data_IF_814515240548
#
_entry.id   IF_814515240548
#
_cell.length_a   1.000
_cell.length_b   1.000
_cell.length_c   1.000
_cell.angle_alpha   90.00
_cell.angle_beta   90.00
_cell.angle_gamma   90.00
#
_symmetry.space_group_name_H-M   'P 1'
#
loop_
_entity.id
_entity.type
_entity.pdbx_description
1 polymer ?
#
# COMPACT_ATOMS: atom_id res chain seq x y z
N UNK A 1 5.86 -20.01 -6.10
CA UNK A 1 6.01 -18.33 -6.38
C UNK A 1 6.42 -17.81 -5.28
N UNK A 2 7.84 -16.90 -5.44
CA UNK A 2 8.30 -16.10 -4.51
C UNK A 2 7.22 -15.36 -4.07
N UNK A 3 7.54 -15.07 -2.56
CA UNK A 3 6.94 -13.86 -2.08
C UNK A 3 7.48 -12.93 -2.08
N UNK A 4 7.04 -11.82 -2.31
CA UNK A 4 7.82 -10.17 -2.03
C UNK A 4 7.06 -9.31 -1.70
N UNK A 5 7.44 -8.40 -0.93
CA UNK A 5 6.94 -6.59 -0.64
C UNK A 5 7.29 -6.06 -1.55
N UNK A 6 5.99 -5.20 -2.13
CA UNK A 6 6.13 -4.07 -2.78
C UNK A 6 5.49 -2.67 -1.86
N UNK A 7 6.66 -2.01 -1.69
CA UNK A 7 6.28 -0.75 -1.01
C UNK A 7 5.22 0.47 -1.61
N UNK A 8 4.34 0.47 -1.25
CA UNK A 8 3.35 2.09 -1.59
C UNK A 8 3.82 2.94 -0.76
N UNK A 9 4.60 3.97 -0.98
CA UNK A 9 4.50 4.97 -0.37
C UNK A 9 4.24 6.47 -1.01
N UNK A 10 4.11 7.57 -0.81
CA UNK A 10 3.42 8.95 -1.28
C UNK A 10 5.11 9.82 -1.89
N UNK A 11 4.63 10.06 -2.57
CA UNK A 11 5.84 10.43 -3.39
C UNK A 11 6.18 12.39 -3.75
N UNK A 12 6.37 13.22 -3.69
CA UNK A 12 6.44 14.25 -3.91
C UNK A 12 5.08 15.06 -4.81
N UNK A 13 5.18 14.29 -6.11
CA UNK A 13 3.48 14.54 -6.41
C UNK A 13 3.18 12.67 -6.86
N UNK A 14 2.08 12.73 -6.27
CA UNK A 14 1.56 11.13 -6.35
C UNK A 14 2.42 10.49 -5.66
N UNK A 15 2.17 8.82 -5.70
CA UNK A 15 2.59 7.91 -4.94
C UNK A 15 3.32 6.84 -6.15
N UNK A 16 4.01 6.36 -5.33
CA UNK A 16 4.88 5.32 -5.74
C UNK A 16 4.78 3.71 -5.66
N UNK A 17 4.89 2.87 -6.03
CA UNK A 17 4.97 1.43 -6.06
C UNK A 17 6.21 0.68 -6.37
N UNK A 18 6.98 0.33 -5.33
CA UNK A 18 8.13 -0.45 -5.90
C UNK A 18 8.64 -1.94 -4.99
N UNK A 19 9.18 -2.36 -5.45
CA UNK A 19 9.18 -4.45 -5.16
C UNK A 19 10.67 -3.90 -4.14
N UNK A 20 10.79 -4.90 -3.15
CA UNK A 20 12.16 -4.78 -2.53
C UNK A 20 13.04 -5.15 -3.37
N UNK A 21 14.36 -5.38 -2.61
CA UNK A 21 15.55 -6.11 -3.47
C UNK A 21 14.77 -7.89 -2.90
N UNK A 22 15.20 -8.44 -4.21
CA UNK A 22 14.70 -10.20 -3.48
C UNK A 22 15.36 -11.30 -4.30
N UNK A 23 16.43 -10.77 -4.89
CA UNK A 23 17.60 -11.72 -5.67
C UNK A 23 16.95 -11.95 -6.65
N UNK A 24 16.19 -11.36 -7.40
CA UNK A 24 15.48 -11.75 -8.88
C UNK A 24 16.37 -10.76 -9.78
N UNK A 25 16.64 -11.07 -11.57
CA UNK A 25 17.30 -10.57 -12.01
C UNK A 25 16.29 -9.18 -13.17
N UNK A 26 15.55 -9.26 -12.26
CA UNK A 26 14.49 -7.69 -12.95
C UNK A 26 13.80 -7.13 -11.53
N UNK A 27 13.58 -6.14 -11.80
CA UNK A 27 12.86 -5.34 -10.92
C UNK A 27 11.58 -4.61 -11.48
N UNK A 28 10.53 -4.24 -10.57
CA UNK A 28 8.94 -3.26 -11.10
C UNK A 28 9.25 -2.27 -10.24
N UNK A 29 8.51 -1.31 -10.99
CA UNK A 29 7.87 -0.18 -10.37
C UNK A 29 6.89 0.35 -10.87
N UNK A 30 5.92 1.62 -10.09
CA UNK A 30 4.92 2.05 -10.51
C UNK A 30 5.05 3.37 -10.22
N UNK A 31 4.01 4.26 -10.61
CA UNK A 31 3.86 5.62 -10.45
C UNK A 31 2.39 5.92 -10.51
N UNK A 32 1.67 7.12 -10.33
CA UNK A 32 0.15 7.54 -10.52
C UNK A 32 0.19 8.80 -9.42
N UNK A 33 -0.63 9.32 -9.60
CA UNK A 33 -1.89 10.29 -8.88
C UNK A 33 -2.68 9.91 -7.96
N UNK A 34 -3.06 8.94 -7.99
CA UNK A 34 -3.70 8.14 -6.67
C UNK A 34 -3.23 6.48 -6.38
N UNK A 35 -2.95 6.20 -5.24
CA UNK A 35 -2.32 4.90 -4.99
C UNK A 35 -2.92 3.78 -6.05
N UNK A 36 -3.90 3.72 -6.08
CA UNK A 36 -4.59 2.76 -7.29
C UNK A 36 -3.70 2.95 -8.56
N UNK A 37 -3.51 3.94 -8.86
CA UNK A 37 -2.84 4.42 -10.55
C UNK A 37 -1.51 3.86 -9.97
N UNK A 38 -0.67 4.08 -9.02
CA UNK A 38 0.61 3.92 -9.26
C UNK A 38 0.85 2.16 -8.34
N UNK A 39 -0.10 1.22 -8.70
CA UNK A 39 -0.67 -0.48 -8.17
C UNK A 39 -0.82 -0.85 -9.59
N UNK A 40 -1.80 -0.01 -10.43
CA UNK A 40 -2.03 -0.58 -11.78
C UNK A 40 -0.74 -0.52 -12.41
N UNK A 41 -0.40 0.69 -12.61
CA UNK A 41 1.27 0.84 -13.45
C UNK A 41 2.03 -0.25 -13.04
N UNK A 42 2.57 -0.30 -11.48
CA UNK A 42 3.15 -1.80 -10.99
C UNK A 42 2.67 -2.87 -11.83
N UNK A 43 1.50 -3.09 -11.77
CA UNK A 43 0.94 -4.48 -12.68
C UNK A 43 1.52 -4.46 -14.35
N UNK A 44 1.20 -3.19 -14.77
CA UNK A 44 1.20 -3.39 -16.12
C UNK A 44 2.82 -3.31 -16.13
N UNK A 45 3.50 -3.17 -15.85
CA UNK A 45 5.18 -2.80 -15.95
C UNK A 45 5.75 -4.70 -15.40
N UNK A 46 4.91 -5.34 -14.81
CA UNK A 46 5.23 -6.86 -13.80
C UNK A 46 5.00 -7.31 -15.46
N UNK A 47 3.57 -7.25 -15.95
CA UNK A 47 3.35 -7.80 -17.45
C UNK A 47 4.32 -7.81 -18.50
N UNK A 48 4.43 -6.96 -18.57
CA UNK A 48 5.54 -6.00 -19.44
C UNK A 48 6.61 -6.88 -19.47
N UNK A 49 7.63 -6.95 -18.27
CA UNK A 49 8.68 -7.85 -18.20
C UNK A 49 8.16 -8.85 -18.41
N UNK A 50 7.79 -9.85 -18.30
CA UNK A 50 6.98 -11.38 -18.16
C UNK A 50 7.01 -11.60 -19.57
N UNK A 51 6.14 -11.16 -20.44
CA UNK A 51 6.00 -10.98 -21.89
C UNK A 51 7.44 -10.86 -22.37
N UNK A 52 8.19 -10.15 -21.84
CA UNK A 52 9.37 -9.44 -22.60
C UNK A 52 10.27 -10.96 -22.56
N UNK A 53 10.39 -11.39 -21.31
CA UNK A 53 11.08 -12.91 -20.86
C UNK A 53 10.81 -13.66 -21.82
N UNK A 54 9.25 -13.66 -22.21
CA UNK A 54 9.07 -14.55 -23.23
C UNK A 54 9.31 -14.88 -24.54
N UNK A 55 9.35 -13.49 -25.06
CA UNK A 55 9.85 -13.23 -26.08
C UNK A 55 11.32 -13.85 -26.64
N UNK A 56 11.73 -13.69 -25.51
CA UNK A 56 13.82 -13.66 -25.88
C UNK A 56 13.42 -15.28 -25.21
N UNK A 57 12.61 -16.45 -25.18
CA UNK A 57 13.07 -17.62 -24.70
C UNK A 57 13.84 -17.42 -23.16
N UNK A 58 13.32 -16.42 -22.40
CA UNK A 58 14.28 -16.44 -21.32
C UNK A 58 13.61 -16.77 -19.67
N UNK A 59 13.92 -17.74 -18.89
CA UNK A 59 13.19 -18.13 -18.02
C UNK A 59 12.76 -16.93 -16.84
N UNK A 60 11.41 -16.71 -16.31
CA UNK A 60 10.98 -15.79 -15.41
C UNK A 60 10.23 -16.28 -14.73
N UNK A 61 11.01 -15.84 -13.56
CA UNK A 61 11.02 -16.04 -12.20
C UNK A 61 9.58 -15.67 -11.57
N UNK A 62 8.09 -16.01 -11.62
CA UNK A 62 7.18 -15.28 -11.27
C UNK A 62 7.05 -15.28 -9.51
N UNK A 63 6.47 -14.17 -9.24
CA UNK A 63 5.95 -13.09 -7.96
C UNK A 63 4.66 -13.26 -7.54
N UNK A 64 4.80 -13.59 -6.16
CA UNK A 64 3.47 -12.84 -5.16
C UNK A 64 3.73 -11.85 -4.27
N UNK A 65 2.84 -10.57 -4.69
CA UNK A 65 3.69 -9.25 -4.35
C UNK A 65 2.38 -9.53 -2.82
N UNK A 66 3.06 -8.76 -1.91
CA UNK A 66 2.23 -8.36 -0.57
C UNK A 66 2.50 -6.79 -0.39
N UNK A 67 1.48 -5.89 -0.96
CA UNK A 67 1.62 -4.70 -0.92
C UNK A 67 1.79 -4.02 1.09
N UNK A 68 2.57 -3.35 1.26
CA UNK A 68 3.03 -2.68 1.74
C UNK A 68 2.66 -0.92 1.93
N UNK A 69 1.91 -0.36 3.05
CA UNK A 69 1.63 1.18 2.45
C UNK A 69 2.39 1.56 3.73
N UNK A 70 2.93 2.88 3.00
CA UNK A 70 2.95 4.06 4.47
C UNK A 70 1.83 4.52 4.76
N UNK A 71 1.85 5.24 5.80
CA UNK A 71 0.49 5.77 6.41
C UNK A 71 -0.09 6.81 5.72
N UNK A 72 0.63 7.66 5.08
CA UNK A 72 0.18 8.61 3.82
C UNK A 72 -0.71 7.89 2.91
N UNK A 73 -0.10 6.93 2.55
CA UNK A 73 -0.25 6.04 1.29
C UNK A 73 -2.22 5.75 1.78
N UNK A 74 -2.15 4.93 2.87
CA UNK A 74 -3.63 4.22 3.34
C UNK A 74 -4.85 5.09 3.61
N UNK A 75 -4.12 6.41 4.39
CA UNK A 75 -4.84 7.67 4.58
C UNK A 75 -5.22 7.82 3.50
N UNK A 76 -4.81 8.10 2.49
CA UNK A 76 -5.01 8.49 0.85
C UNK A 76 -5.90 7.94 0.26
N UNK A 77 -6.17 6.62 0.41
CA UNK A 77 -6.60 5.25 -0.66
C UNK A 77 -8.27 5.62 0.33
N UNK A 78 -8.14 5.33 1.47
CA UNK A 78 -9.01 4.89 1.91
C UNK A 78 -9.86 6.22 2.97
N UNK A 79 -9.24 7.56 2.66
CA UNK A 79 -10.53 9.22 3.19
C UNK A 79 -11.91 8.89 2.17
N UNK A 80 -12.29 8.36 1.18
CA UNK A 80 -13.28 8.65 0.74
C UNK A 80 -14.22 7.76 1.86
N UNK A 81 -13.70 6.32 2.56
CA UNK A 81 -14.55 5.52 3.28
C UNK A 81 -14.85 5.85 4.74
N UNK A 82 -13.62 6.71 5.20
CA UNK A 82 -13.31 7.03 6.59
C UNK A 82 -13.21 8.38 6.54
N UNK A 83 -13.81 8.91 7.46
CA UNK A 83 -13.20 10.70 7.98
C UNK A 83 -12.13 10.14 8.89
N UNK A 84 -11.42 10.98 8.88
CA UNK A 84 -10.51 11.54 10.18
C UNK A 84 -10.84 11.20 11.48
N UNK A 85 -11.93 11.98 11.82
CA UNK A 85 -13.02 11.38 13.04
C UNK A 85 -13.55 10.18 12.97
N UNK A 86 -13.66 9.59 12.10
CA UNK A 86 -13.73 7.83 12.16
C UNK A 86 -12.77 6.73 12.68
N UNK A 87 -11.55 7.31 11.82
CA UNK A 87 -10.06 6.85 11.66
C UNK A 87 -9.81 6.87 13.08
N UNK A 88 -9.81 8.46 14.05
CA UNK A 88 -9.62 8.75 15.59
C UNK A 88 -9.53 7.41 16.44
N UNK A 89 -11.66 7.17 16.15
CA UNK A 89 -12.11 5.87 16.74
C UNK A 89 -11.85 4.71 16.60
N UNK A 90 -11.40 4.47 15.33
CA UNK A 90 -11.03 3.26 14.99
C UNK A 90 -9.31 2.70 15.59
N UNK A 91 -8.74 4.00 15.75
CA UNK A 91 -6.99 3.67 15.85
C UNK A 91 -6.96 4.53 17.36
N UNK A 92 -7.10 5.62 18.06
CA UNK A 92 -7.17 6.01 18.92
C UNK A 92 -6.07 6.89 18.33
N UNK A 93 -5.98 7.21 16.91
CA UNK A 93 -4.58 8.66 16.65
C UNK A 93 -5.92 10.03 16.68
N UNK A 94 -5.33 11.11 17.40
CA UNK A 94 -6.17 12.40 16.67
C UNK A 94 -6.24 12.73 15.42
N UNK A 95 -7.00 13.01 15.27
CA UNK A 95 -7.61 12.61 13.66
C UNK A 95 -6.55 14.26 13.10
N UNK A 96 -6.20 15.40 13.90
CA UNK A 96 -4.83 16.44 13.63
C UNK A 96 -4.02 15.88 13.20
N UNK A 97 -3.30 14.78 13.85
CA UNK A 97 -2.38 14.19 13.62
C UNK A 97 -2.34 13.44 12.48
N UNK A 98 -3.38 12.57 12.44
CA UNK A 98 -3.81 12.06 11.21
C UNK A 98 -4.17 12.92 10.08
N UNK A 99 -4.16 13.76 9.83
CA UNK A 99 -4.04 14.95 8.76
C UNK A 99 -2.58 14.92 8.53
N UNK A 100 -2.26 15.62 9.54
CA UNK A 100 -0.88 15.74 9.30
C UNK A 100 0.36 14.63 8.26
N UNK A 101 -0.32 13.28 8.89
CA UNK A 101 0.36 12.11 8.23
C UNK A 101 -0.44 11.76 6.75
N UNK A 102 -1.25 12.44 6.37
CA UNK A 102 -2.17 12.32 5.41
C UNK A 102 -1.53 13.09 4.53
N UNK A 103 -1.19 14.77 4.58
CA UNK A 103 -0.57 15.83 3.64
C UNK A 103 0.56 15.15 4.16
N UNK A 104 1.92 14.30 4.35
CA UNK A 104 3.08 14.46 4.48
C UNK A 104 3.83 15.64 5.65
N UNK A 105 3.39 16.01 6.19
CA UNK A 105 3.68 17.50 7.49
C UNK A 105 4.26 16.88 8.82
N UNK A 106 3.96 15.52 8.75
CA UNK A 106 4.67 14.79 9.82
C UNK A 106 4.72 12.91 9.37
N UNK A 107 5.61 12.34 9.62
CA UNK A 107 5.40 10.58 9.65
C UNK A 107 5.56 10.13 10.93
N UNK A 108 4.26 9.23 11.35
CA UNK A 108 4.55 8.32 12.25
C UNK A 108 5.58 7.52 12.98
N UNK A 109 5.64 7.35 13.97
CA UNK A 109 7.12 6.97 14.75
C UNK A 109 6.67 5.54 14.49
N UNK A 110 7.46 4.29 14.51
CA UNK A 110 6.94 2.70 14.51
C UNK A 110 6.48 2.57 15.22
N UNK A 111 6.12 2.55 16.86
CA UNK A 111 4.83 2.49 17.70
C UNK A 111 3.52 3.10 17.02
N UNK A 112 3.34 4.26 17.03
CA UNK A 112 2.13 4.67 15.82
C UNK A 112 1.65 4.15 14.68
N UNK A 113 2.49 3.71 13.82
CA UNK A 113 2.01 2.59 13.09
C UNK A 113 1.57 1.59 13.73
N UNK A 114 2.17 0.74 14.57
CA UNK A 114 1.66 -0.55 14.73
C UNK A 114 0.04 -0.32 15.68
N UNK A 115 0.12 0.71 16.32
CA UNK A 115 -1.38 1.35 16.83
C UNK A 115 -2.23 1.56 15.87
N UNK A 116 -2.30 2.19 14.52
CA UNK A 116 -3.14 2.35 13.67
C UNK A 116 -3.24 1.04 12.81
N UNK A 117 -2.14 0.08 12.72
CA UNK A 117 -2.45 -1.37 12.06
C UNK A 117 -3.39 -2.02 12.57
N UNK A 118 -3.40 -2.27 14.10
CA UNK A 118 -3.97 -2.73 15.10
C UNK A 118 -5.53 -2.07 15.27
N UNK A 119 -5.72 -1.00 15.59
CA UNK A 119 -6.72 -0.78 15.26
C UNK A 119 -7.78 -0.94 13.87
N UNK A 120 -7.09 -0.60 12.57
CA UNK A 120 -7.90 -1.02 11.57
C UNK A 120 -8.04 -2.26 11.29
N UNK A 121 -6.99 -3.26 12.15
CA UNK A 121 -7.38 -5.11 11.81
C UNK A 121 -8.27 -5.31 12.76
N UNK A 122 -8.33 -4.61 14.27
CA UNK A 122 -9.61 -4.96 14.41
C UNK A 122 -10.91 -4.56 14.18
N UNK A 123 -10.67 -3.21 13.62
CA UNK A 123 -12.34 -3.13 12.77
C UNK A 123 -12.65 -3.51 12.38
N UNK A 124 -12.14 -4.02 11.02
CA UNK A 124 -12.36 -5.29 9.93
C UNK A 124 -12.28 -6.24 10.41
N UNK A 125 -12.23 -7.07 11.67
CA UNK A 125 -12.33 -8.29 12.32
C UNK A 125 -13.57 -7.90 12.81
N UNK A 126 -14.59 -7.16 13.58
CA UNK A 126 -15.51 -6.81 14.00
C UNK A 126 -16.73 -6.41 12.80
N UNK A 127 -16.05 -5.76 11.82
CA UNK A 127 -16.93 -5.45 10.49
C UNK A 127 -17.28 -6.59 9.62
N UNK A 128 -16.42 -7.81 9.82
CA UNK A 128 -16.52 -8.95 8.99
C UNK A 128 -17.75 -10.09 9.50
N UNK A 129 -17.48 -9.36 11.23
CA UNK A 129 -18.19 -10.40 12.34
C UNK A 129 -20.31 -9.75 12.13
N UNK A 130 -20.67 -8.73 11.41
CA UNK A 130 -21.65 -8.06 11.49
C UNK A 130 -22.38 -8.96 10.35
N UNK A 131 -23.86 -9.22 10.89
CA UNK A 131 -24.78 -9.72 10.48
C UNK A 131 -26.50 -9.12 9.87
N UNK A 132 -27.06 -8.86 8.89
CA UNK A 132 -27.67 -8.43 8.49
C UNK A 132 -29.25 -9.34 8.76
N UNK A 133 -30.10 -8.88 8.80
CA UNK A 133 -31.74 -9.93 9.01
C UNK A 133 -31.98 -9.50 7.99
#
# INVERSE_FOLDING_TARGET
MKEVKVFIEKAEFGFSAYMEEAGLDYGCTGEGATVQEAIDDFNLSYVGIRDYYESIGKRFEEIHCHFYYDTASFLAEYCEAFSLAGLERITGINQKQLGHYLHGQSKPSRKTIEKIEAGVKAFAANLTAVQFT
#
